data_IF_575084184513
#
_entry.id   IF_575084184513
#
_cell.length_a   1.000
_cell.length_b   1.000
_cell.length_c   1.000
_cell.angle_alpha   90.00
_cell.angle_beta   90.00
_cell.angle_gamma   90.00
#
_symmetry.space_group_name_H-M   'P 1'
#
loop_
_entity.id
_entity.type
_entity.pdbx_description
1 polymer ?
#
# COMPACT_ATOMS: atom_id res chain seq x y z
N UNK A 1 -45.09 -36.56 24.54
CA UNK A 1 -44.09 -36.24 25.47
C UNK A 1 -42.99 -35.52 24.83
N UNK A 2 -42.73 -34.11 24.84
CA UNK A 2 -41.52 -33.68 24.01
C UNK A 2 -40.23 -33.57 24.89
N UNK A 3 -39.46 -34.36 25.10
CA UNK A 3 -38.07 -34.14 25.35
C UNK A 3 -37.24 -32.74 25.42
N UNK A 4 -37.44 -31.67 25.68
CA UNK A 4 -36.35 -30.69 26.07
C UNK A 4 -35.30 -31.15 26.45
N UNK A 5 -34.37 -30.87 25.79
CA UNK A 5 -33.23 -31.13 26.34
C UNK A 5 -32.29 -29.99 26.44
N UNK A 6 -32.49 -29.78 27.71
CA UNK A 6 -32.19 -28.23 28.23
C UNK A 6 -30.65 -27.99 27.90
N UNK A 7 -30.05 -26.91 27.74
CA UNK A 7 -28.64 -26.18 27.25
C UNK A 7 -27.77 -26.63 28.77
N UNK A 8 -26.95 -27.10 29.00
CA UNK A 8 -26.29 -27.44 30.02
C UNK A 8 -24.95 -26.11 30.34
N UNK A 9 -24.85 -25.97 31.65
CA UNK A 9 -23.99 -24.87 32.03
C UNK A 9 -22.81 -25.10 31.57
N UNK A 10 -22.24 -26.28 32.01
CA UNK A 10 -21.13 -26.23 31.73
C UNK A 10 -20.85 -26.42 29.68
N UNK A 11 -21.69 -26.79 28.77
CA UNK A 11 -21.67 -26.72 27.40
C UNK A 11 -21.36 -25.30 27.45
N UNK A 12 -22.37 -24.68 28.36
CA UNK A 12 -22.15 -22.86 27.89
C UNK A 12 -20.94 -22.34 28.39
N UNK A 13 -20.19 -22.96 29.14
CA UNK A 13 -18.99 -22.50 29.97
C UNK A 13 -18.26 -22.61 29.04
N UNK A 14 -17.95 -24.03 28.26
CA UNK A 14 -17.16 -24.62 27.54
C UNK A 14 -16.43 -24.02 26.31
N UNK A 15 -17.60 -24.04 25.90
CA UNK A 15 -18.13 -22.96 24.44
C UNK A 15 -17.70 -21.50 24.83
N UNK A 16 -18.05 -20.74 25.75
CA UNK A 16 -16.85 -19.47 25.99
C UNK A 16 -15.44 -19.40 26.12
N UNK A 17 -15.22 -20.52 27.00
CA UNK A 17 -13.79 -20.54 27.20
C UNK A 17 -13.45 -20.94 25.39
N UNK A 18 -14.06 -21.74 24.75
CA UNK A 18 -12.77 -21.99 23.59
C UNK A 18 -13.14 -20.37 22.99
N UNK A 19 -14.35 -19.53 22.97
CA UNK A 19 -14.64 -18.56 22.04
C UNK A 19 -13.01 -17.00 22.70
N UNK A 20 -12.85 -17.68 23.84
CA UNK A 20 -12.09 -16.47 24.55
C UNK A 20 -10.83 -16.71 23.75
N UNK A 21 -9.87 -17.94 23.73
CA UNK A 21 -9.14 -18.61 23.36
C UNK A 21 -8.97 -18.22 21.82
N UNK A 22 -10.18 -18.45 20.74
CA UNK A 22 -9.90 -18.28 19.60
C UNK A 22 -9.92 -16.54 19.19
N UNK A 23 -10.85 -15.99 19.69
CA UNK A 23 -10.06 -14.37 19.80
C UNK A 23 -9.28 -13.81 19.94
N UNK A 24 -8.63 -14.44 21.31
CA UNK A 24 -6.94 -13.78 21.72
C UNK A 24 -6.33 -14.32 20.33
N UNK A 25 -6.09 -15.10 19.73
CA UNK A 25 -5.36 -15.72 18.92
C UNK A 25 -5.69 -14.72 17.39
N UNK A 26 -6.64 -14.59 16.70
CA UNK A 26 -7.50 -13.74 15.69
C UNK A 26 -6.86 -12.38 15.98
N UNK A 27 -6.82 -11.95 17.06
CA UNK A 27 -6.83 -10.41 17.12
C UNK A 27 -5.11 -10.51 16.98
N UNK A 28 -4.09 -11.17 17.32
CA UNK A 28 -2.96 -11.06 17.24
C UNK A 28 -2.64 -11.48 15.68
N UNK A 29 -3.00 -12.43 14.95
CA UNK A 29 -3.16 -12.46 13.27
C UNK A 29 -3.46 -11.49 12.22
N UNK A 30 -3.98 -10.09 12.80
CA UNK A 30 -4.73 -9.22 12.59
C UNK A 30 -3.92 -8.09 12.32
N UNK A 31 -3.08 -8.43 13.23
CA UNK A 31 -2.01 -6.90 13.41
C UNK A 31 -0.66 -7.28 12.55
N UNK A 32 -0.58 -6.35 11.07
CA UNK A 32 0.35 -6.32 10.56
C UNK A 32 -0.28 -6.63 8.98
N UNK A 33 -1.38 -7.00 8.90
CA UNK A 33 -2.45 -6.81 7.49
C UNK A 33 -2.32 -5.53 6.68
N UNK A 34 -2.48 -4.72 7.92
CA UNK A 34 -2.78 -3.63 6.63
C UNK A 34 -1.37 -2.90 5.98
N UNK A 35 -0.51 -3.09 7.38
CA UNK A 35 0.94 -2.72 6.80
C UNK A 35 1.31 -3.06 5.55
N UNK A 36 1.64 -4.48 5.19
CA UNK A 36 1.92 -5.67 3.80
C UNK A 36 1.32 -4.75 2.93
N UNK A 37 -0.49 -4.43 3.22
CA UNK A 37 -1.19 -4.13 2.12
C UNK A 37 -0.86 -3.00 1.47
N UNK A 38 -0.46 -1.99 2.45
CA UNK A 38 0.37 -0.56 2.30
C UNK A 38 1.49 -0.98 1.59
N UNK A 39 2.32 -1.57 1.77
CA UNK A 39 3.31 -1.65 1.12
C UNK A 39 3.31 -2.40 -0.09
N UNK A 40 2.36 -3.30 -0.55
CA UNK A 40 2.20 -3.99 -1.67
C UNK A 40 1.52 -2.98 -3.06
N UNK A 41 0.68 -1.84 -2.16
CA UNK A 41 0.09 -0.96 -2.77
C UNK A 41 0.92 -0.13 -3.34
N UNK A 42 1.88 -0.24 -2.53
CA UNK A 42 2.96 1.05 -2.84
C UNK A 42 3.97 0.79 -3.71
N UNK A 43 4.23 -0.56 -3.50
CA UNK A 43 4.84 -1.31 -5.04
C UNK A 43 4.15 -1.53 -6.37
N UNK A 44 2.67 -1.89 -6.23
CA UNK A 44 1.92 -1.36 -7.06
C UNK A 44 2.10 -0.22 -7.87
N UNK A 45 1.89 0.92 -7.30
CA UNK A 45 2.07 2.56 -7.67
C UNK A 45 3.41 2.53 -8.42
N UNK A 46 4.16 2.12 -7.72
CA UNK A 46 6.02 2.02 -7.90
C UNK A 46 6.09 1.64 -9.37
N UNK A 47 5.56 0.57 -9.96
CA UNK A 47 5.70 -0.21 -11.33
C UNK A 47 4.76 0.70 -12.27
N UNK A 48 3.72 0.85 -11.70
CA UNK A 48 2.83 2.45 -12.66
C UNK A 48 3.51 3.65 -13.26
N UNK A 49 4.38 3.62 -12.11
CA UNK A 49 5.28 5.40 -12.00
C UNK A 49 6.12 4.64 -12.98
N UNK A 50 6.90 3.74 -12.82
CA UNK A 50 8.10 3.35 -13.70
C UNK A 50 7.70 3.45 -15.07
N UNK A 51 6.36 2.46 -15.38
CA UNK A 51 6.06 2.33 -16.73
C UNK A 51 5.75 4.16 -17.53
N UNK A 52 5.03 4.55 -16.75
CA UNK A 52 4.97 6.09 -17.44
C UNK A 52 6.05 6.95 -17.30
N UNK A 53 7.06 6.89 -16.32
CA UNK A 53 8.71 7.31 -16.76
C UNK A 53 9.46 6.87 -18.25
N UNK A 54 8.99 5.51 -18.42
CA UNK A 54 9.71 4.66 -19.95
C UNK A 54 8.83 5.47 -20.59
N UNK A 55 7.74 5.23 -20.87
CA UNK A 55 6.89 6.38 -21.89
C UNK A 55 7.61 7.27 -22.58
N UNK A 56 7.26 8.22 -21.48
CA UNK A 56 7.53 9.62 -21.17
C UNK A 56 9.40 9.83 -21.72
N UNK A 57 10.17 8.52 -21.66
CA UNK A 57 11.64 8.86 -21.85
C UNK A 57 11.51 8.42 -23.48
N UNK A 58 10.87 7.28 -23.99
CA UNK A 58 10.74 6.95 -25.54
C UNK A 58 10.56 7.86 -26.58
N UNK A 59 9.39 8.25 -25.80
CA UNK A 59 8.52 9.33 -26.38
C UNK A 59 9.46 11.16 -26.74
N UNK A 60 10.69 10.81 -26.02
CA UNK A 60 11.22 12.64 -25.86
C UNK A 60 10.97 12.99 -25.21
N UNK A 61 9.43 12.88 -24.54
CA UNK A 61 8.38 13.69 -23.83
C UNK A 61 8.59 14.40 -22.52
N UNK A 62 9.78 13.70 -21.85
CA UNK A 62 10.12 14.26 -20.36
C UNK A 62 11.52 14.83 -20.97
N UNK A 63 11.02 16.29 -20.43
CA UNK A 63 12.28 17.23 -20.47
C UNK A 63 13.19 16.65 -19.48
N UNK A 64 14.28 15.68 -19.99
CA UNK A 64 15.33 14.99 -19.01
C UNK A 64 15.39 15.70 -17.40
N UNK A 65 14.98 15.12 -16.66
CA UNK A 65 14.96 14.96 -14.87
C UNK A 65 16.10 14.75 -14.76
N UNK A 66 17.18 16.24 -15.51
CA UNK A 66 18.47 15.95 -14.82
C UNK A 66 19.08 15.90 -13.46
N UNK A 67 17.84 16.14 -12.94
CA UNK A 67 18.07 15.99 -11.05
C UNK A 67 16.98 14.69 -10.86
N UNK A 68 17.21 14.53 -9.70
CA UNK A 68 16.54 13.67 -8.43
C UNK A 68 15.15 14.47 -8.47
N UNK A 69 13.97 13.85 -8.55
CA UNK A 69 12.28 14.27 -8.16
C UNK A 69 11.91 13.13 -7.12
N UNK A 70 10.79 14.14 -6.65
CA UNK A 70 9.59 13.49 -5.67
C UNK A 70 8.48 14.68 -5.92
N UNK A 71 6.95 13.88 -5.93
CA UNK A 71 6.17 14.22 -5.81
C UNK A 71 5.03 13.09 -5.53
N UNK A 72 3.85 13.97 -5.67
CA UNK A 72 2.58 12.99 -5.80
C UNK A 72 2.39 12.56 -7.53
N UNK A 73 2.56 11.73 -8.18
CA UNK A 73 2.36 11.43 -9.11
C UNK A 73 1.03 11.40 -9.92
N UNK A 74 0.22 12.30 -10.97
CA UNK A 74 -0.67 12.15 -10.88
C UNK A 74 -0.59 12.57 -12.71
N UNK A 75 -1.64 12.86 -13.42
CA UNK A 75 -2.14 12.81 -15.17
C UNK A 75 -1.64 14.53 -14.91
N UNK A 76 -1.51 15.31 -14.37
CA UNK A 76 -1.12 16.72 -14.39
C UNK A 76 0.04 17.30 -13.36
N UNK A 77 1.01 16.50 -13.19
CA UNK A 77 2.05 16.52 -12.17
C UNK A 77 3.27 17.30 -13.06
N UNK A 78 3.49 15.80 -13.51
CA UNK A 78 5.17 16.36 -14.38
C UNK A 78 4.88 15.56 -16.17
N UNK A 79 6.05 15.66 -16.31
CA UNK A 79 5.72 15.35 -17.51
C UNK A 79 5.65 14.00 -18.55
N UNK A 80 5.73 12.85 -17.42
CA UNK A 80 5.56 11.55 -17.01
C UNK A 80 3.89 11.11 -17.04
N UNK A 81 3.29 12.76 -15.95
CA UNK A 81 2.22 12.28 -15.35
C UNK A 81 0.97 12.41 -16.46
N UNK A 82 1.20 12.76 -17.65
CA UNK A 82 0.32 12.95 -18.81
C UNK A 82 0.09 11.18 -19.15
N UNK A 83 0.77 10.21 -18.50
CA UNK A 83 0.45 8.80 -18.97
C UNK A 83 0.12 8.20 -18.05
N UNK A 84 -0.21 8.76 -16.65
CA UNK A 84 -0.92 8.24 -15.73
C UNK A 84 -2.70 8.24 -15.64
N UNK A 85 -3.60 7.28 -14.85
CA UNK A 85 -4.55 7.71 -14.96
C UNK A 85 -5.37 8.47 -13.94
N UNK A 86 -4.58 8.34 -12.62
CA UNK A 86 -5.23 8.83 -11.21
C UNK A 86 -4.48 9.45 -10.87
N UNK A 87 -4.09 10.56 -9.95
CA UNK A 87 -2.89 10.89 -8.95
C UNK A 87 -3.13 9.87 -7.88
N UNK A 88 -1.52 8.96 -7.61
CA UNK A 88 -1.38 8.34 -6.41
C UNK A 88 -1.59 8.82 -4.90
N UNK A 89 -1.94 8.04 -4.35
CA UNK A 89 -1.76 8.14 -3.11
C UNK A 89 -0.53 8.89 -2.14
N UNK A 90 0.54 7.96 -3.14
CA UNK A 90 1.55 7.99 -2.04
C UNK A 90 2.60 9.16 -2.84
N UNK A 91 3.65 10.05 -2.60
CA UNK A 91 4.92 10.11 -2.83
C UNK A 91 6.10 9.28 -3.51
N UNK A 92 6.26 9.55 -4.98
CA UNK A 92 7.13 8.64 -5.73
C UNK A 92 8.54 9.67 -5.73
N UNK A 93 9.60 9.17 -5.29
CA UNK A 93 10.97 9.11 -5.47
C UNK A 93 11.46 8.86 -7.03
N UNK A 94 12.27 9.31 -7.55
CA UNK A 94 13.22 8.97 -8.87
C UNK A 94 14.43 9.64 -9.26
N UNK A 95 15.09 9.16 -9.70
CA UNK A 95 16.43 9.78 -9.93
C UNK A 95 16.60 10.20 -10.94
N UNK A 96 17.64 11.23 -12.06
CA UNK A 96 18.52 11.66 -12.92
C UNK A 96 18.52 10.78 -14.47
N UNK A 97 17.98 9.20 -13.44
CA UNK A 97 18.15 8.05 -14.77
C UNK A 97 16.68 7.58 -14.98
N UNK A 98 15.59 8.39 -15.02
CA UNK A 98 14.38 8.15 -14.41
C UNK A 98 14.04 6.33 -14.15
N UNK A 99 14.88 5.82 -13.11
CA UNK A 99 14.77 5.38 -12.18
C UNK A 99 13.93 5.25 -11.04
N UNK A 100 12.47 5.12 -10.67
CA UNK A 100 11.92 4.47 -9.17
C UNK A 100 12.89 4.37 -8.29
N UNK A 101 13.39 5.37 -6.81
CA UNK A 101 14.03 5.07 -6.57
C UNK A 101 13.25 4.88 -4.81
N UNK A 102 12.26 4.99 -4.73
CA UNK A 102 11.33 4.46 -3.77
C UNK A 102 9.84 5.04 -3.86
N UNK A 103 9.10 4.37 -3.24
CA UNK A 103 7.87 4.94 -2.94
C UNK A 103 7.32 5.41 -1.33
N UNK A 104 7.08 6.77 -0.86
CA UNK A 104 6.72 6.74 0.26
C UNK A 104 4.84 7.35 0.72
N UNK A 105 5.01 7.51 2.02
CA UNK A 105 4.00 7.57 2.76
C UNK A 105 3.21 9.05 2.32
N UNK A 106 1.63 9.05 2.36
CA UNK A 106 1.32 10.02 2.00
C UNK A 106 1.53 11.68 2.82
N UNK A 107 2.20 11.65 3.48
CA UNK A 107 2.40 12.77 4.60
C UNK A 107 4.18 12.99 4.31
N UNK A 108 4.94 12.42 3.15
CA UNK A 108 5.95 12.53 3.07
C UNK A 108 6.25 12.97 2.02
N UNK A 109 6.14 14.68 1.42
CA UNK A 109 6.04 15.24 0.25
C UNK A 109 7.92 15.82 0.16
N UNK A 110 8.64 14.90 0.77
CA UNK A 110 10.23 15.55 0.24
C UNK A 110 11.09 14.00 -0.01
N UNK A 111 10.43 12.89 0.05
CA UNK A 111 10.65 11.31 0.08
C UNK A 111 12.00 11.07 0.96
N UNK A 112 11.91 12.07 2.70
CA UNK A 112 13.10 11.49 2.39
C UNK A 112 13.04 10.77 3.86
N UNK A 113 11.65 10.62 4.46
CA UNK A 113 11.66 9.18 5.02
C UNK A 113 11.95 7.80 4.86
N UNK A 114 11.47 6.54 5.37
CA UNK A 114 11.62 5.42 4.84
C UNK A 114 10.62 5.20 3.81
N UNK A 115 11.25 4.51 2.53
CA UNK A 115 10.72 3.98 1.49
C UNK A 115 9.43 2.73 2.22
N UNK A 116 8.38 3.13 1.90
CA UNK A 116 7.33 1.60 2.18
C UNK A 116 8.17 0.83 0.84
N UNK A 117 8.06 1.19 -0.32
CA UNK A 117 8.88 0.00 -1.13
C UNK A 117 10.17 0.85 -1.95
N UNK A 118 11.16 0.22 -1.99
CA UNK A 118 12.63 0.19 -2.58
C UNK A 118 12.54 0.29 -4.15
#
# INVERSE_FOLDING_TARGET
>A
MRSERGFTLIELLVVIAILAVLFGLTALTLTGVGDEATAEAAKAEGDIVQTALDICDTLSSCSDPGTDGCEQPGPNSSAYGAYLRRTSRFYVGWDAGLSVTGVFAEDDPTCAGTPLWP
#
